data_IF_648097657323
#
_entry.id   IF_648097657323
#
_cell.length_a   1.000
_cell.length_b   1.000
_cell.length_c   1.000
_cell.angle_alpha   90.00
_cell.angle_beta   90.00
_cell.angle_gamma   90.00
#
_symmetry.space_group_name_H-M   'P 1'
#
loop_
_entity.id
_entity.type
_entity.pdbx_description
1 polymer ?
#
# COMPACT_ATOMS: atom_id res chain seq x y z
N UNK A 1 9.42 2.73 8.50
CA UNK A 1 9.01 4.04 8.44
C UNK A 1 8.54 4.71 9.49
N UNK A 2 7.79 4.74 10.48
CA UNK A 2 7.74 5.63 11.09
C UNK A 2 8.84 5.62 12.04
N UNK A 3 9.59 4.44 12.64
CA UNK A 3 11.09 4.28 13.07
C UNK A 3 12.38 4.74 12.70
N UNK A 4 12.39 4.67 11.02
CA UNK A 4 12.94 5.84 10.50
C UNK A 4 13.32 7.29 10.51
N UNK A 5 11.99 7.75 10.25
CA UNK A 5 11.47 8.99 10.84
C UNK A 5 11.61 9.39 12.38
N UNK A 6 11.43 8.55 13.30
CA UNK A 6 11.77 8.63 14.82
C UNK A 6 13.50 8.67 14.62
N UNK A 7 14.44 8.28 13.92
CA UNK A 7 16.08 7.65 14.25
C UNK A 7 16.26 7.07 14.66
N UNK A 8 15.29 5.77 14.74
CA UNK A 8 15.40 4.35 14.70
C UNK A 8 15.90 3.62 14.02
N UNK A 9 16.78 3.69 13.53
CA UNK A 9 17.09 3.15 12.03
C UNK A 9 17.54 1.57 12.12
N UNK A 10 18.34 1.15 13.54
CA UNK A 10 18.73 -0.07 13.44
C UNK A 10 17.57 -0.84 13.97
N UNK A 11 16.28 -0.11 14.90
CA UNK A 11 15.34 -1.22 14.70
C UNK A 11 13.68 -0.91 13.57
N UNK A 12 14.50 -0.64 12.95
CA UNK A 12 13.20 -0.60 11.51
C UNK A 12 14.24 -1.42 10.81
N UNK A 13 15.24 -1.46 10.35
CA UNK A 13 16.52 -2.75 9.91
C UNK A 13 15.82 -3.57 10.21
N UNK A 14 15.89 -3.94 11.95
CA UNK A 14 15.20 -5.14 12.49
C UNK A 14 14.02 -5.56 12.13
N UNK A 15 13.11 -5.08 12.27
CA UNK A 15 11.85 -5.35 11.55
C UNK A 15 12.13 -5.82 10.64
N UNK A 16 12.28 -4.91 9.37
CA UNK A 16 12.51 -5.84 8.05
C UNK A 16 13.31 -6.87 7.72
N UNK A 17 14.39 -7.21 8.41
CA UNK A 17 14.39 -8.28 8.66
C UNK A 17 13.75 -9.46 9.28
N UNK A 18 13.24 -9.18 10.50
CA UNK A 18 12.55 -10.05 10.76
C UNK A 18 11.00 -10.30 10.05
N UNK A 19 10.67 -9.54 8.98
CA UNK A 19 9.71 -10.27 8.07
C UNK A 19 10.11 -10.40 6.95
N UNK A 20 11.54 -10.22 6.36
CA UNK A 20 12.40 -10.95 5.69
C UNK A 20 12.22 -12.62 6.24
N UNK A 21 12.47 -12.76 6.88
CA UNK A 21 13.02 -14.10 7.74
C UNK A 21 11.89 -14.91 7.92
N UNK A 22 10.85 -14.49 8.13
CA UNK A 22 8.96 -15.13 8.37
C UNK A 22 8.06 -14.80 6.96
N UNK A 23 9.17 -14.68 5.61
CA UNK A 23 7.84 -14.76 4.77
C UNK A 23 7.97 -16.37 4.43
N UNK A 24 6.63 -16.92 3.96
CA UNK A 24 6.30 -18.10 3.21
C UNK A 24 7.25 -18.13 1.67
N UNK A 25 7.64 -19.14 1.71
CA UNK A 25 7.93 -19.88 0.18
C UNK A 25 7.34 -19.17 -0.91
N UNK A 26 5.94 -18.85 -0.84
CA UNK A 26 5.23 -18.62 -2.04
C UNK A 26 5.41 -16.96 -2.03
N UNK A 27 6.16 -16.29 -0.81
CA UNK A 27 6.23 -14.77 -1.33
C UNK A 27 5.27 -14.34 -0.51
N UNK A 28 4.27 -14.59 0.61
CA UNK A 28 3.49 -14.38 1.34
C UNK A 28 4.04 -14.10 2.51
N UNK A 29 2.84 -13.26 3.34
CA UNK A 29 2.87 -13.42 5.01
C UNK A 29 1.50 -13.53 5.45
N UNK A 30 1.46 -14.35 6.84
CA UNK A 30 0.33 -14.75 7.21
C UNK A 30 -0.19 -13.46 7.71
N UNK A 31 -1.20 -13.17 8.30
CA UNK A 31 -2.26 -11.84 8.45
C UNK A 31 -1.82 -11.87 9.84
N UNK A 32 -1.53 -12.80 10.56
CA UNK A 32 -1.44 -12.32 12.00
C UNK A 32 -0.37 -12.87 12.55
N UNK A 33 0.35 -12.64 13.40
CA UNK A 33 1.60 -13.42 14.12
C UNK A 33 1.57 -12.77 15.61
N UNK A 34 1.50 -14.23 16.63
CA UNK A 34 1.71 -13.97 18.01
C UNK A 34 2.95 -14.68 18.74
N UNK A 35 3.67 -14.13 19.20
CA UNK A 35 4.57 -14.77 19.84
C UNK A 35 5.93 -15.14 19.04
N UNK A 36 6.08 -14.34 17.90
CA UNK A 36 6.83 -15.05 16.33
C UNK A 36 6.66 -15.94 15.99
N UNK A 37 5.15 -17.01 15.90
CA UNK A 37 4.34 -17.99 15.52
C UNK A 37 3.38 -17.05 14.33
N UNK A 38 2.95 -17.83 13.44
CA UNK A 38 1.74 -17.58 12.67
C UNK A 38 0.37 -17.47 13.37
N UNK A 39 -0.17 -16.83 13.57
CA UNK A 39 -1.79 -17.02 14.37
C UNK A 39 -2.96 -16.59 13.41
N UNK A 40 -3.14 -16.28 12.11
CA UNK A 40 -4.20 -16.42 11.35
C UNK A 40 -3.38 -16.70 9.61
N UNK A 41 -3.52 -17.96 9.76
CA UNK A 41 -2.87 -17.88 8.29
C UNK A 41 -3.42 -17.58 6.79
N UNK A 42 -4.40 -17.09 7.06
CA UNK A 42 -5.35 -16.40 5.73
C UNK A 42 -3.53 -15.27 5.17
N UNK A 43 -4.14 -15.16 3.67
CA UNK A 43 -2.77 -14.09 2.75
C UNK A 43 -3.56 -13.00 2.43
N UNK A 44 -3.32 -12.25 2.55
CA UNK A 44 -3.68 -10.69 1.56
C UNK A 44 -2.63 -10.34 0.86
N UNK A 45 -2.63 -9.87 -0.19
CA UNK A 45 -1.62 -9.28 -1.41
C UNK A 45 -1.40 -7.83 -0.87
N UNK A 46 -1.66 -7.03 0.42
CA UNK A 46 -1.41 -6.09 0.40
C UNK A 46 0.01 -6.15 1.27
N UNK A 47 -0.07 -7.57 2.41
CA UNK A 47 0.77 -7.70 3.02
C UNK A 47 2.15 -7.93 2.36
N UNK A 48 2.21 -8.59 1.25
CA UNK A 48 3.18 -8.92 0.04
C UNK A 48 3.99 -7.78 -0.59
N UNK A 49 3.35 -6.84 -0.19
CA UNK A 49 3.89 -5.05 -0.93
C UNK A 49 4.62 -4.82 0.06
N UNK A 50 4.06 -4.41 1.37
CA UNK A 50 4.57 -3.44 2.58
C UNK A 50 5.98 -3.52 2.41
N UNK A 51 6.97 -4.51 2.53
CA UNK A 51 8.43 -4.69 2.60
C UNK A 51 9.15 -3.87 1.45
N UNK A 52 8.47 -3.66 0.25
CA UNK A 52 9.35 -2.73 -0.86
C UNK A 52 8.93 -1.56 -0.41
N UNK A 53 7.45 -1.27 -0.19
CA UNK A 53 7.36 0.32 0.02
C UNK A 53 8.20 0.96 2.03
N UNK A 54 8.72 0.23 2.57
CA UNK A 54 9.64 0.03 3.78
C UNK A 54 10.59 0.54 3.35
N UNK A 55 11.24 -0.57 2.60
CA UNK A 55 12.60 -0.78 2.25
C UNK A 55 12.91 0.58 1.11
N UNK A 56 11.97 1.01 0.50
CA UNK A 56 12.49 2.11 -0.51
C UNK A 56 12.21 3.58 0.61
N UNK A 57 11.45 3.45 1.38
CA UNK A 57 11.40 4.84 2.21
C UNK A 57 12.91 4.62 3.15
N UNK A 58 13.32 3.47 3.49
CA UNK A 58 14.79 3.63 4.51
C UNK A 58 15.68 3.94 3.61
N UNK A 59 15.66 3.60 2.20
CA UNK A 59 16.78 3.31 1.30
C UNK A 59 16.93 5.36 1.01
N UNK A 60 15.16 6.16 0.94
CA UNK A 60 15.65 7.46 0.73
C UNK A 60 16.31 7.93 1.21
N UNK A 61 16.08 7.88 3.13
CA UNK A 61 16.41 8.64 3.83
C UNK A 61 18.25 8.40 4.58
N UNK A 62 18.45 6.93 4.01
CA UNK A 62 19.91 6.27 4.94
C UNK A 62 20.61 5.79 4.06
N UNK A 63 19.84 6.00 2.12
CA UNK A 63 21.26 4.97 1.44
C UNK A 63 21.44 3.77 1.40
N UNK A 64 21.16 3.07 2.55
CA UNK A 64 21.66 1.96 3.06
C UNK A 64 21.67 0.92 1.82
N UNK A 65 22.14 0.64 1.01
CA UNK A 65 22.59 -0.05 -0.37
C UNK A 65 22.76 -1.65 0.49
N UNK A 66 23.02 -1.74 1.33
CA UNK A 66 23.62 -3.70 2.11
C UNK A 66 22.14 -3.96 2.39
N UNK A 67 21.35 -2.74 3.13
CA UNK A 67 20.03 -3.58 3.95
C UNK A 67 19.07 -3.54 2.29
N UNK A 68 19.01 -2.93 1.53
CA UNK A 68 18.84 -3.34 -0.10
C UNK A 68 18.97 -4.74 -0.35
N UNK A 69 20.10 -5.32 -0.77
CA UNK A 69 20.29 -5.78 -1.04
C UNK A 69 20.13 -7.17 -0.09
N UNK A 70 19.91 -7.31 0.99
CA UNK A 70 20.06 -8.25 1.80
C UNK A 70 18.01 -8.68 1.43
N UNK A 71 17.43 -7.19 1.96
CA UNK A 71 16.13 -7.52 1.51
C UNK A 71 15.42 -7.75 0.23
N UNK A 72 16.35 -7.86 -1.01
CA UNK A 72 16.15 -7.65 -2.34
C UNK A 72 14.93 -9.23 -2.50
N UNK A 73 15.83 -10.53 -2.09
CA UNK A 73 15.02 -11.50 -2.36
C UNK A 73 13.82 -11.79 -2.16
N UNK A 74 13.30 -10.94 -0.67
CA UNK A 74 12.04 -11.25 -0.06
C UNK A 74 11.15 -10.36 -1.09
N UNK A 75 11.48 -8.99 -1.36
CA UNK A 75 10.92 -7.73 -1.92
C UNK A 75 10.52 -8.80 -2.98
N UNK A 76 11.25 -9.01 -4.12
CA UNK A 76 10.99 -9.55 -5.02
C UNK A 76 10.10 -11.25 -5.05
N UNK A 77 9.91 -11.48 -4.14
CA UNK A 77 9.02 -13.01 -4.01
C UNK A 77 7.91 -12.37 -3.48
N UNK A 78 7.96 -11.15 -2.46
CA UNK A 78 6.70 -10.40 -2.42
C UNK A 78 5.71 -9.92 -3.51
N UNK A 79 6.31 -8.95 -4.51
CA UNK A 79 5.57 -8.27 -5.63
C UNK A 79 5.71 -9.68 -6.92
N UNK A 80 6.34 -10.41 -7.06
CA UNK A 80 6.25 -11.27 -7.86
C UNK A 80 4.53 -12.49 -7.36
N UNK A 81 4.59 -12.59 -6.16
CA UNK A 81 3.31 -13.27 -5.48
C UNK A 81 1.81 -12.06 -5.93
N UNK A 82 2.37 -10.86 -5.75
CA UNK A 82 1.52 -9.57 -5.79
C UNK A 82 0.96 -9.71 -7.97
N UNK A 83 1.87 -9.92 -8.14
CA UNK A 83 1.76 -9.98 -9.84
C UNK A 83 0.86 -11.17 -10.26
N UNK A 84 0.99 -12.61 -9.98
CA UNK A 84 0.44 -13.65 -9.82
C UNK A 84 -0.86 -13.13 -9.27
N UNK A 85 -1.38 -12.35 -8.47
CA UNK A 85 -2.66 -12.57 -8.17
C UNK A 85 -3.63 -11.60 -8.89
N UNK A 86 -3.38 -11.11 -9.77
CA UNK A 86 -3.79 -9.95 -10.43
C UNK A 86 -4.54 -10.17 -11.13
N UNK A 87 -6.09 -9.79 -11.55
CA UNK A 87 -7.48 -10.60 -12.15
C UNK A 87 -7.45 -9.68 -13.66
N UNK A 88 -8.13 -10.65 -14.62
CA UNK A 88 -8.39 -9.76 -15.68
C UNK A 88 -9.01 -8.57 -15.40
N UNK A 89 -8.49 -7.50 -16.02
CA UNK A 89 -8.97 -6.30 -16.14
C UNK A 89 -7.53 -5.53 -15.30
N UNK A 90 -6.91 -6.12 -14.78
CA UNK A 90 -6.09 -5.36 -13.97
C UNK A 90 -5.89 -5.02 -12.27
N UNK A 91 -7.05 -5.33 -11.61
CA UNK A 91 -7.18 -5.02 -9.79
C UNK A 91 -6.41 -6.34 -9.86
N UNK A 92 -6.09 -6.20 -8.67
CA UNK A 92 -5.22 -7.32 -7.62
C UNK A 92 -6.36 -7.72 -6.82
N UNK A 93 -6.35 -9.21 -6.71
CA UNK A 93 -7.03 -9.78 -5.62
C UNK A 93 -6.88 -9.39 -4.14
N UNK A 94 -7.81 -9.53 -2.89
CA UNK A 94 -7.64 -8.73 -1.90
C UNK A 94 -7.11 -10.22 -1.00
N UNK A 95 -6.95 -11.18 -1.55
CA UNK A 95 -6.24 -12.83 -0.77
C UNK A 95 -6.43 -13.69 -1.60
N UNK A 96 -5.70 -14.81 -1.30
CA UNK A 96 -5.67 -15.84 -1.48
C UNK A 96 -6.87 -16.91 -1.06
N UNK A 97 -6.87 -17.59 -1.79
CA UNK A 97 -7.92 -18.69 -1.19
C UNK A 97 -7.23 -20.28 -0.52
N UNK A 98 -7.72 -20.90 0.40
CA UNK A 98 -6.82 -22.35 0.93
C UNK A 98 -6.07 -23.18 -0.39
N UNK A 99 -6.58 -23.18 -1.38
CA UNK A 99 -6.17 -23.84 -2.25
C UNK A 99 -4.69 -22.95 -3.29
N UNK A 100 -5.05 -21.86 -2.68
CA UNK A 100 -3.55 -21.32 -2.94
C UNK A 100 -4.28 -20.49 -4.50
N UNK A 101 -5.01 -20.29 -5.24
CA UNK A 101 -5.95 -19.68 -6.15
C UNK A 101 -6.62 -18.07 -5.67
N UNK A 102 -6.49 -16.91 -6.78
CA UNK A 102 -6.73 -15.65 -6.16
C UNK A 102 -8.30 -15.93 -5.66
N UNK A 103 -8.82 -14.85 -5.13
CA UNK A 103 -10.09 -14.45 -4.77
C UNK A 103 -10.19 -13.97 -5.59
N UNK A 104 -11.78 -13.62 -5.99
CA UNK A 104 -12.42 -12.93 -7.24
C UNK A 104 -12.38 -11.49 -6.53
N UNK A 105 -12.32 -11.17 -5.10
CA UNK A 105 -12.78 -9.47 -4.76
C UNK A 105 -11.61 -9.31 -4.91
N UNK A 106 -11.37 -7.71 -5.17
CA UNK A 106 -10.13 -6.63 -5.14
C UNK A 106 -11.07 -5.39 -4.15
N UNK A 107 -10.05 -5.12 -3.82
CA UNK A 107 -10.35 -3.80 -2.76
C UNK A 107 -9.65 -2.40 -2.98
N UNK A 108 -9.91 -1.79 -3.46
CA UNK A 108 -9.80 -0.47 -3.93
C UNK A 108 -8.50 0.17 -2.62
N UNK A 109 -9.20 0.37 -1.45
CA UNK A 109 -7.56 0.37 -0.59
C UNK A 109 -6.49 -0.36 -0.85
N UNK A 110 -6.68 -1.69 -0.56
CA UNK A 110 -5.66 -2.69 -0.85
C UNK A 110 -4.74 -2.62 -2.41
N UNK A 111 -5.52 -2.21 -3.51
CA UNK A 111 -5.07 -1.83 -4.76
C UNK A 111 -4.43 -0.69 -4.75
N UNK A 112 -4.60 0.21 -3.87
CA UNK A 112 -4.32 1.91 -4.25
C UNK A 112 -2.74 1.36 -3.45
N UNK A 113 -2.94 0.64 -2.54
CA UNK A 113 -1.73 0.35 -1.70
C UNK A 113 -0.25 -0.41 -2.67
N UNK A 114 -0.99 -1.46 -2.92
CA UNK A 114 0.00 -1.85 -3.93
C UNK A 114 0.16 -1.35 -5.72
N UNK A 115 -0.38 -0.92 -5.95
CA UNK A 115 0.49 0.52 -7.15
C UNK A 115 1.49 1.28 -6.70
N UNK A 116 1.59 1.71 -4.94
CA UNK A 116 2.33 2.10 -4.68
C UNK A 116 3.42 1.10 -4.55
N UNK A 117 3.28 0.20 -3.95
CA UNK A 117 4.21 -0.88 -3.80
C UNK A 117 5.20 -1.34 -4.79
N UNK A 118 4.20 -1.53 -5.62
CA UNK A 118 5.30 -2.17 -6.90
C UNK A 118 5.42 -1.03 -7.76
N UNK A 119 5.21 0.43 -7.67
CA UNK A 119 6.58 1.60 -7.88
C UNK A 119 7.85 1.51 -7.42
N UNK A 120 7.33 1.13 -5.72
CA UNK A 120 8.56 1.35 -4.90
C UNK A 120 9.28 0.09 -5.44
N UNK A 121 9.04 -0.97 -5.96
CA UNK A 121 9.76 -2.73 -5.75
C UNK A 121 10.56 -1.85 -7.53
N UNK A 122 9.86 -1.37 -8.65
CA UNK A 122 10.29 -0.81 -9.49
C UNK A 122 11.64 -0.14 -9.22
N UNK A 123 11.77 0.51 -8.21
CA UNK A 123 12.67 2.01 -8.19
C UNK A 123 13.57 1.29 -7.39
N UNK A 124 13.30 0.00 -6.13
CA UNK A 124 14.67 -0.70 -5.96
C UNK A 124 15.40 -1.88 -6.92
N UNK A 125 14.48 -2.77 -7.66
CA UNK A 125 14.91 -3.00 -8.59
C UNK A 125 16.06 -2.24 -9.71
N UNK A 126 15.42 -0.92 -10.07
CA UNK A 126 16.82 -0.13 -10.58
C UNK A 126 18.08 -0.01 -9.49
N UNK A 127 17.91 0.61 -8.29
CA UNK A 127 19.04 0.44 -7.34
C UNK A 127 20.25 -1.05 -7.54
N UNK A 128 19.06 -1.89 -7.77
CA UNK A 128 19.37 -2.75 -7.67
C UNK A 128 20.72 -3.54 -8.69
N UNK A 129 20.30 -2.84 -9.80
CA UNK A 129 20.61 -2.98 -11.18
C UNK A 129 19.62 -4.00 -12.22
N UNK A 130 18.49 -4.58 -11.76
CA UNK A 130 17.59 -5.34 -12.25
C UNK A 130 16.39 -4.41 -12.70
N UNK A 131 16.07 -5.04 -13.91
CA UNK A 131 14.61 -4.90 -14.53
C UNK A 131 13.18 -5.49 -14.21
N UNK A 132 11.83 -5.33 -14.26
CA UNK A 132 11.15 -6.50 -13.74
C UNK A 132 9.95 -5.78 -14.65
N UNK A 133 10.00 -5.99 -15.77
CA UNK A 133 9.24 -5.90 -17.28
C UNK A 133 7.37 -6.55 -16.51
N UNK A 134 7.42 -7.46 -16.04
CA UNK A 134 5.83 -7.92 -15.04
C UNK A 134 5.49 -6.68 -14.34
N UNK A 135 6.22 -6.45 -13.23
CA UNK A 135 5.67 -5.58 -12.96
C UNK A 135 5.05 -4.27 -13.40
N UNK A 136 6.23 -3.58 -14.07
CA UNK A 136 5.68 -2.61 -14.97
C UNK A 136 4.51 -2.73 -15.80
N UNK A 137 4.15 -3.98 -16.69
CA UNK A 137 3.17 -4.16 -16.94
C UNK A 137 1.66 -4.08 -15.86
N UNK A 138 2.52 -4.99 -14.76
CA UNK A 138 1.23 -4.91 -13.84
C UNK A 138 0.71 -3.75 -13.13
N UNK A 139 1.54 -2.64 -13.10
CA UNK A 139 1.40 -1.34 -12.18
C UNK A 139 0.58 -0.68 -13.22
N UNK A 140 1.09 -1.25 -14.38
CA UNK A 140 -0.05 -0.07 -15.46
C UNK A 140 -1.58 -0.39 -15.91
N UNK A 141 -2.02 -1.79 -15.25
CA UNK A 141 -2.80 -2.12 -16.04
C UNK A 141 -3.47 -1.92 -14.77
N UNK A 142 -3.25 -1.98 -13.17
CA UNK A 142 -4.09 -1.93 -12.48
C UNK A 142 -3.74 -0.43 -12.07
N UNK A 143 -2.87 0.63 -12.58
CA UNK A 143 -3.12 1.86 -12.94
C UNK A 143 -4.01 2.59 -13.44
N UNK A 144 -4.39 1.48 -14.95
CA UNK A 144 -5.65 1.97 -15.32
C UNK A 144 -7.25 1.96 -14.73
N UNK A 145 -7.08 -0.14 -13.83
CA UNK A 145 -8.03 0.00 -13.28
C UNK A 145 -8.61 1.10 -12.46
N UNK A 146 -7.89 1.17 -11.32
CA UNK A 146 -7.45 2.09 -10.52
C UNK A 146 -8.75 3.49 -10.79
N UNK A 147 -8.20 4.32 -12.01
CA UNK A 147 -8.46 5.32 -12.63
C UNK A 147 -9.99 5.59 -13.34
N UNK A 148 -10.12 4.20 -14.23
CA UNK A 148 -10.84 3.83 -15.11
C UNK A 148 -12.30 3.03 -14.87
N UNK A 149 -12.02 2.09 -13.48
CA UNK A 149 -12.94 0.57 -13.54
C UNK A 149 -13.10 0.47 -12.39
N UNK A 150 -14.26 1.59 -11.67
CA UNK A 150 -14.47 1.49 -10.37
C UNK A 150 -15.12 0.24 -9.75
N UNK A 151 -16.01 -0.32 -11.21
CA UNK A 151 -16.90 -1.40 -10.96
C UNK A 151 -15.69 -2.62 -10.75
N UNK A 152 -14.43 -2.93 -10.72
CA UNK A 152 -13.62 -3.83 -10.70
C UNK A 152 -13.19 -3.69 -8.66
N UNK A 153 -13.66 -2.73 -8.37
CA UNK A 153 -13.51 -3.07 -7.17
C UNK A 153 -14.87 -2.77 -6.04
N UNK A 154 -14.59 -3.69 -5.13
CA UNK A 154 -15.45 -4.48 -4.18
C UNK A 154 -16.48 -2.99 -3.43
N UNK A 155 -17.44 -2.38 -3.52
CA UNK A 155 -18.21 -1.07 -2.86
C UNK A 155 -17.57 -1.47 -1.30
N UNK A 156 -16.54 -0.29 -0.75
CA UNK A 156 -16.36 -0.19 0.07
C UNK A 156 -16.68 1.60 0.75
N UNK A 157 -17.47 2.21 -0.30
CA UNK A 157 -17.50 3.98 -0.44
C UNK A 157 -17.59 4.19 0.97
N UNK A 158 -18.79 3.77 2.09
CA UNK A 158 -18.78 3.94 3.12
C UNK A 158 -17.59 4.47 4.35
N UNK A 159 -16.10 3.75 4.15
CA UNK A 159 -15.16 3.68 4.53
C UNK A 159 -14.30 5.45 3.96
N UNK A 160 -13.75 5.71 4.92
CA UNK A 160 -12.86 7.23 4.35
C UNK A 160 -11.43 6.56 3.69
N UNK A 161 -11.08 5.34 3.55
CA UNK A 161 -10.09 4.76 3.35
C UNK A 161 -10.43 4.73 1.64
N UNK A 162 -11.74 3.93 1.24
CA UNK A 162 -11.88 3.97 -0.72
C UNK A 162 -11.50 5.03 -0.94
N UNK A 163 -12.37 6.53 -0.46
CA UNK A 163 -12.26 7.54 -0.77
C UNK A 163 -10.67 8.06 -1.25
N UNK A 164 -9.68 8.34 0.17
CA UNK A 164 -8.47 8.85 0.16
C UNK A 164 -6.83 8.01 -0.79
N UNK A 165 -7.47 6.79 -0.29
CA UNK A 165 -6.12 5.94 -0.93
C UNK A 165 -5.94 5.82 -2.19
N UNK A 166 -6.75 6.22 -3.33
CA UNK A 166 -6.31 6.50 -4.67
C UNK A 166 -5.41 7.35 -4.73
N UNK A 167 -5.68 8.31 -4.12
CA UNK A 167 -4.24 9.37 -3.83
C UNK A 167 -3.25 9.99 -3.23
N UNK A 168 -3.34 9.15 -2.25
CA UNK A 168 -2.23 8.56 -1.05
C UNK A 168 -1.54 7.63 -1.72
N UNK A 169 -1.95 6.33 -2.63
CA UNK A 169 -0.94 5.48 -3.15
C UNK A 169 -0.54 6.58 -4.65
N UNK A 170 -0.45 7.58 -5.01
CA UNK A 170 -0.35 7.93 -6.05
C UNK A 170 -1.25 7.53 -7.58
N UNK A 171 -2.09 6.96 -7.05
CA UNK A 171 -2.54 6.41 -8.52
C UNK A 171 -3.55 7.56 -9.17
N UNK A 172 -3.54 8.64 -9.07
CA UNK A 172 -4.15 10.14 -9.66
C UNK A 172 -2.79 10.89 -9.51
N UNK A 173 -3.31 12.11 -11.01
CA UNK A 173 -2.16 13.24 -11.05
C UNK A 173 -2.82 13.94 -10.27
N UNK A 174 -1.89 15.06 -10.01
CA UNK A 174 -2.16 16.10 -8.47
C UNK A 174 -3.40 16.48 -9.15
N UNK A 175 -3.96 16.96 -10.12
CA UNK A 175 -5.69 17.71 -10.57
C UNK A 175 -6.51 17.11 -10.18
N UNK A 176 -6.31 15.57 -10.89
CA UNK A 176 -7.58 14.15 -10.39
C UNK A 176 -7.81 14.69 -8.79
N UNK A 177 -6.64 14.09 -8.05
CA UNK A 177 -6.34 13.86 -6.30
C UNK A 177 -6.93 14.78 -6.14
N UNK A 178 -6.95 16.22 -6.66
CA UNK A 178 -8.10 17.56 -5.96
C UNK A 178 -9.19 17.22 -6.03
N UNK A 179 -9.89 17.10 -7.20
CA UNK A 179 -10.94 16.91 -7.66
C UNK A 179 -11.93 15.41 -7.10
N UNK A 180 -11.01 14.70 -7.10
CA UNK A 180 -11.64 13.59 -6.17
C UNK A 180 -11.71 13.83 -4.71
N UNK A 181 -11.18 14.18 -3.95
CA UNK A 181 -10.70 14.72 -2.49
C UNK A 181 -11.94 15.78 -2.49
N UNK A 182 -12.07 16.36 -3.36
CA UNK A 182 -13.27 17.46 -3.44
C UNK A 182 -14.47 16.94 -2.74
N UNK A 183 -15.28 15.44 -3.80
CA UNK A 183 -16.16 14.83 -4.02
C UNK A 183 -16.67 14.50 -2.64
N UNK A 184 -15.55 13.80 -1.62
CA UNK A 184 -15.70 13.03 -0.59
C UNK A 184 -15.11 14.21 1.21
N UNK A 185 -15.12 15.05 0.88
CA UNK A 185 -14.61 16.06 1.60
C UNK A 185 -16.41 16.41 2.70
N UNK A 186 -17.09 17.10 2.65
CA UNK A 186 -18.22 16.79 3.75
C UNK A 186 -18.78 15.70 3.74
N UNK A 187 -18.66 14.65 3.30
CA UNK A 187 -18.71 13.19 4.10
C UNK A 187 -18.50 12.86 5.42
N UNK A 188 -16.52 12.90 5.36
CA UNK A 188 -16.13 12.20 6.02
C UNK A 188 -15.35 13.59 7.01
N UNK A 189 -15.16 14.95 6.84
CA UNK A 189 -14.08 15.50 7.15
C UNK A 189 -15.25 16.35 8.61
N UNK A 190 -14.67 16.35 9.51
CA UNK A 190 -15.24 17.00 10.66
C UNK A 190 -14.41 18.49 11.17
N UNK A 191 -14.93 19.01 10.40
CA UNK A 191 -14.25 20.67 11.57
C UNK A 191 -13.41 20.46 12.02
N UNK A 192 -11.78 20.90 12.27
CA UNK A 192 -11.33 20.76 13.74
C UNK A 192 -10.98 19.75 14.44
N UNK A 193 -11.87 18.43 14.01
CA UNK A 193 -11.30 17.19 14.69
C UNK A 193 -10.43 15.85 13.73
N UNK A 194 -10.61 16.01 12.05
CA UNK A 194 -10.04 15.49 11.64
C UNK A 194 -10.81 14.49 10.79
N UNK A 195 -10.86 13.53 10.53
CA UNK A 195 -11.92 12.70 9.52
C UNK A 195 -12.47 11.36 10.47
N UNK A 196 -14.01 11.44 9.93
CA UNK A 196 -14.48 10.03 10.28
C UNK A 196 -13.97 8.55 9.55
N UNK A 197 -13.79 8.11 10.13
CA UNK A 197 -13.25 6.02 9.51
C UNK A 197 -14.08 5.72 8.52
N UNK A 198 -15.38 5.86 8.82
CA UNK A 198 -16.92 5.30 8.08
C UNK A 198 -18.07 6.51 8.24
N UNK A 199 -18.71 6.42 7.41
CA UNK A 199 -20.11 7.98 7.28
C UNK A 199 -20.77 8.11 7.91
N UNK A 200 -21.58 6.52 8.74
CA UNK A 200 -22.43 6.08 9.24
C UNK A 200 -22.02 6.13 10.56
N UNK A 201 -20.97 6.25 11.03
CA UNK A 201 -20.75 6.39 12.66
C UNK A 201 -19.79 7.91 12.92
N UNK A 202 -20.02 8.45 14.62
CA UNK A 202 -19.25 9.63 14.40
C UNK A 202 -17.84 9.49 14.89
N UNK A 203 -16.95 8.37 14.67
CA UNK A 203 -15.91 8.04 14.99
C UNK A 203 -14.59 8.91 14.46
N UNK A 204 -13.97 10.14 14.52
CA UNK A 204 -13.11 10.43 14.10
C UNK A 204 -11.73 9.96 14.49
N UNK A 205 -10.81 9.70 13.45
CA UNK A 205 -9.75 8.56 13.79
C UNK A 205 -8.49 9.38 14.22
N UNK A 206 -7.56 9.08 14.33
CA UNK A 206 -6.19 9.77 14.44
C UNK A 206 -5.03 9.04 13.66
N UNK A 207 -5.15 8.02 12.81
CA UNK A 207 -4.70 7.47 11.68
C UNK A 207 -5.16 8.28 10.61
N UNK A 208 -6.47 7.79 10.11
CA UNK A 208 -7.35 8.15 8.91
C UNK A 208 -7.10 9.71 8.47
N UNK A 209 -6.99 10.64 9.87
CA UNK A 209 -6.67 11.88 9.92
C UNK A 209 -5.35 12.07 9.23
N UNK A 210 -4.57 11.62 9.83
CA UNK A 210 -3.04 11.91 9.32
C UNK A 210 -2.82 11.17 7.76
N UNK A 211 -3.46 10.07 7.29
CA UNK A 211 -3.46 9.37 6.51
C UNK A 211 -3.69 10.49 4.92
N UNK A 212 -5.06 11.19 5.16
CA UNK A 212 -5.79 12.34 4.49
C UNK A 212 -4.53 13.27 4.75
N UNK A 213 -3.34 13.68 5.79
CA UNK A 213 -3.14 14.81 5.54
C UNK A 213 -1.87 14.65 4.62
N UNK A 214 -1.22 13.42 4.31
CA UNK A 214 -0.49 13.37 3.56
C UNK A 214 -1.05 12.98 1.87
N UNK A 215 -2.32 12.69 2.01
CA UNK A 215 -3.17 12.52 0.73
C UNK A 215 -3.31 13.44 0.02
N UNK A 216 -3.56 14.92 0.85
CA UNK A 216 -3.65 16.34 0.85
C UNK A 216 -2.33 17.26 0.40
N UNK A 217 -1.38 16.21 0.60
CA UNK A 217 -0.04 16.78 0.52
C UNK A 217 0.57 16.06 -1.04
N UNK A 218 -0.15 14.93 -1.42
CA UNK A 218 0.50 14.31 -2.90
C UNK A 218 -1.03 15.32 -3.55
N UNK A 219 -1.78 15.42 -3.16
CA UNK A 219 -2.56 16.42 -4.34
C UNK A 219 -1.79 17.89 -4.23
N UNK A 220 -1.08 18.38 -3.65
CA UNK A 220 -0.68 19.41 -3.99
C UNK A 220 -1.05 20.57 -2.57
N UNK A 221 -2.04 20.35 -1.48
CA UNK A 221 -2.36 20.87 -0.59
C UNK A 221 -1.73 21.15 0.54
N UNK A 222 -0.67 20.93 0.89
CA UNK A 222 -0.18 21.42 1.96
C UNK A 222 -0.86 21.76 3.35
N UNK A 223 -1.27 23.30 2.87
CA UNK A 223 -1.88 23.93 3.64
C UNK A 223 -3.20 23.42 4.53
N UNK A 224 -4.19 22.88 4.15
CA UNK A 224 -5.45 21.83 4.07
C UNK A 224 -5.00 20.70 5.30
N UNK A 225 -3.26 20.61 4.55
CA UNK A 225 -3.01 19.37 5.33
C UNK A 225 -2.59 19.93 7.20
N UNK A 226 -2.76 20.75 7.17
CA UNK A 226 -2.21 21.17 8.53
C UNK A 226 -3.18 21.68 9.50
N UNK A 227 -4.25 22.13 8.96
CA UNK A 227 -5.38 22.10 9.64
C UNK A 227 -6.44 21.36 9.94
#
# INVERSE_FOLDING_TARGET
>A
MALDVGGEHARAAAAYRWLAAHQRPDGSWAAEYRDGAEAAPATESNHAGYLAVGTWHTWLTSRDEQLVAQLWPAIRRGLDLVVRMQLDGGAISWALRPDGSPDDTALLTGNSSLFQALRCGIALAAVHGETQPDWELAVTELGTALRTRPEAFADRSRFSMDWYYPVLGGALTVEAARDHLAVGWDRFVVPGLGIRCVDDHPWVTGAETCELALALTVAGRPDAAAE
#
